data_IF_674275212595
#
_entry.id   IF_674275212595
#
_cell.length_a   1.000
_cell.length_b   1.000
_cell.length_c   1.000
_cell.angle_alpha   90.00
_cell.angle_beta   90.00
_cell.angle_gamma   90.00
#
_symmetry.space_group_name_H-M   'P 1'
#
loop_
_entity.id
_entity.type
_entity.pdbx_description
1 polymer ?
#
# COMPACT_ATOMS: atom_id res chain seq x y z
N UNK A 1 -18.60 -25.03 -8.53
CA UNK A 1 -17.78 -23.85 -9.88
C UNK A 1 -18.43 -22.80 -10.08
N UNK A 2 -18.22 -21.36 -9.06
CA UNK A 2 -19.45 -20.26 -9.54
C UNK A 2 -18.55 -19.62 -10.35
N UNK A 3 -19.09 -19.28 -11.93
CA UNK A 3 -18.33 -18.69 -12.72
C UNK A 3 -18.76 -17.28 -12.04
N UNK A 4 -18.10 -16.87 -11.97
CA UNK A 4 -17.98 -14.77 -11.63
C UNK A 4 -17.71 -14.39 -12.81
N UNK A 5 -19.15 -13.41 -13.49
CA UNK A 5 -18.92 -12.41 -14.50
C UNK A 5 -17.84 -11.37 -14.98
N UNK A 6 -17.11 -12.42 -16.10
CA UNK A 6 -16.12 -11.56 -17.38
C UNK A 6 -16.45 -10.12 -17.45
N UNK A 7 -17.00 -9.69 -16.60
CA UNK A 7 -17.68 -8.09 -16.81
C UNK A 7 -16.81 -6.63 -16.27
N UNK A 8 -15.64 -7.20 -15.84
CA UNK A 8 -14.62 -6.36 -15.26
C UNK A 8 -13.21 -6.08 -15.58
N UNK A 9 -13.00 -6.74 -16.74
CA UNK A 9 -12.06 -6.97 -16.94
C UNK A 9 -11.18 -5.51 -18.39
N UNK A 10 -11.78 -4.40 -17.99
CA UNK A 10 -11.86 -3.74 -19.13
C UNK A 10 -11.36 -1.90 -18.77
N UNK A 11 -10.87 -1.98 -17.43
CA UNK A 11 -9.86 -1.02 -16.83
C UNK A 11 -9.11 -1.42 -16.26
N UNK A 12 -7.58 -1.28 -15.84
CA UNK A 12 -6.84 -1.33 -14.68
C UNK A 12 -7.38 -0.43 -13.79
N UNK A 13 -7.90 -0.95 -12.27
CA UNK A 13 -8.58 -0.15 -11.45
C UNK A 13 -7.12 1.00 -11.00
N UNK A 14 -7.06 1.47 -10.04
CA UNK A 14 -6.36 2.83 -9.62
C UNK A 14 -5.38 1.90 -8.90
N UNK A 15 -4.00 2.09 -9.69
CA UNK A 15 -3.11 1.10 -8.95
C UNK A 15 -3.09 1.60 -7.12
N UNK A 16 -3.44 2.66 -6.90
CA UNK A 16 -2.91 3.01 -5.71
C UNK A 16 -4.18 2.27 -4.58
N UNK A 17 -5.63 1.70 -5.37
CA UNK A 17 -6.40 0.96 -4.93
C UNK A 17 -7.43 2.18 -4.44
N UNK A 18 -8.44 1.58 -4.25
CA UNK A 18 -9.35 2.00 -4.11
C UNK A 18 -9.72 3.19 -3.16
N UNK A 19 -10.42 4.16 -3.87
CA UNK A 19 -10.26 6.02 -3.13
C UNK A 19 -11.06 5.42 -1.88
N UNK A 20 -12.15 4.87 -1.25
CA UNK A 20 -13.03 5.05 -0.10
C UNK A 20 -12.27 4.30 0.87
N UNK A 21 -11.58 3.07 0.39
CA UNK A 21 -10.31 2.80 1.02
C UNK A 21 -9.75 3.23 2.16
N UNK A 22 -8.89 4.00 0.77
CA UNK A 22 -7.87 4.87 1.04
C UNK A 22 -7.92 6.46 2.41
N UNK A 23 -9.75 6.77 1.81
CA UNK A 23 -9.88 8.05 2.58
C UNK A 23 -9.88 7.36 4.13
N UNK A 24 -10.81 6.07 4.00
CA UNK A 24 -10.79 5.15 5.66
C UNK A 24 -9.48 5.62 6.53
N UNK A 25 -8.38 4.69 5.53
CA UNK A 25 -7.28 4.79 6.09
C UNK A 25 -6.53 6.18 6.87
N UNK A 26 -6.90 7.19 5.45
CA UNK A 26 -6.44 8.37 5.90
C UNK A 26 -6.86 8.66 7.11
N UNK A 27 -8.08 9.02 7.75
CA UNK A 27 -8.73 9.38 8.87
C UNK A 27 -8.08 8.44 10.02
N UNK A 28 -8.18 7.14 9.95
CA UNK A 28 -7.76 6.22 10.70
C UNK A 28 -6.44 6.44 11.53
N UNK A 29 -5.68 6.77 10.54
CA UNK A 29 -3.68 6.73 10.47
C UNK A 29 -3.56 7.87 11.46
N UNK A 30 -4.60 8.96 10.97
CA UNK A 30 -4.45 10.59 11.22
C UNK A 30 -4.59 10.72 12.90
N UNK A 31 -5.49 9.83 13.20
CA UNK A 31 -6.36 9.52 14.73
C UNK A 31 -5.63 8.86 15.32
N UNK A 32 -5.26 7.39 14.69
CA UNK A 32 -4.55 6.44 16.12
C UNK A 32 -2.92 6.72 15.59
N UNK A 33 -2.22 7.18 14.90
CA UNK A 33 -0.73 7.46 14.63
C UNK A 33 -0.32 8.48 14.38
N UNK A 34 -1.10 9.85 14.05
CA UNK A 34 -0.79 11.51 13.89
C UNK A 34 -0.30 11.44 13.14
N UNK A 35 -0.62 10.53 12.09
CA UNK A 35 0.56 10.40 10.54
C UNK A 35 -0.72 11.55 9.76
N UNK A 36 0.08 12.39 8.99
CA UNK A 36 0.38 13.55 8.18
C UNK A 36 0.27 12.72 6.73
N UNK A 37 -0.72 12.56 6.22
CA UNK A 37 -1.23 11.78 4.76
C UNK A 37 -2.44 12.11 3.70
N UNK A 38 -2.15 12.86 2.56
CA UNK A 38 -3.65 13.07 1.94
C UNK A 38 -3.84 11.52 1.11
N UNK A 39 -5.03 11.90 1.03
CA UNK A 39 -5.72 10.36 0.51
C UNK A 39 -4.59 9.82 -0.93
N UNK A 40 -4.57 10.62 -1.69
CA UNK A 40 -3.47 10.41 -2.58
C UNK A 40 -2.17 9.97 -2.84
N UNK A 41 -1.99 10.18 -1.20
CA UNK A 41 -0.37 9.66 -0.92
C UNK A 41 -0.58 8.56 -0.07
N UNK A 42 -1.56 7.81 -0.30
CA UNK A 42 -1.76 6.48 0.43
C UNK A 42 -1.69 5.42 -0.79
N UNK A 43 -1.52 4.58 -0.54
CA UNK A 43 -1.54 3.24 -1.35
C UNK A 43 -1.60 1.96 -0.31
N UNK A 44 -2.60 1.35 -1.36
CA UNK A 44 -3.02 -0.16 -0.63
C UNK A 44 -2.23 -1.39 -1.37
N UNK A 45 -2.26 -1.95 -0.12
CA UNK A 45 -1.07 -3.49 -0.51
C UNK A 45 -1.69 -4.68 -0.02
N UNK A 46 -1.27 -5.51 -0.17
CA UNK A 46 -1.71 -6.84 -0.11
C UNK A 46 -1.50 -7.59 1.40
N UNK A 47 -0.34 -6.40 1.49
CA UNK A 47 -0.08 -6.50 3.16
C UNK A 47 1.62 -6.11 3.92
N UNK A 48 2.03 -6.32 4.96
CA UNK A 48 3.13 -5.82 5.46
C UNK A 48 4.17 -5.66 4.28
N UNK A 49 4.41 -7.43 3.86
CA UNK A 49 5.97 -7.69 2.89
C UNK A 49 5.29 -6.93 1.58
N UNK A 50 4.46 -7.18 1.42
CA UNK A 50 4.28 -6.70 -0.32
C UNK A 50 4.93 -5.11 0.37
N UNK A 51 4.34 -4.11 0.98
CA UNK A 51 4.93 -2.82 1.12
C UNK A 51 6.06 -2.47 1.63
N UNK A 52 7.06 -3.38 2.26
CA UNK A 52 8.14 -3.73 2.76
C UNK A 52 8.96 -3.74 0.98
N UNK A 53 8.50 -4.67 0.54
CA UNK A 53 9.15 -5.06 -0.80
C UNK A 53 9.23 -3.67 -2.00
N UNK A 54 8.52 -3.01 -1.71
CA UNK A 54 7.58 -1.69 -2.62
C UNK A 54 8.69 -0.56 -2.24
N UNK A 55 8.48 -0.52 -0.85
CA UNK A 55 9.69 0.67 -0.42
C UNK A 55 10.76 0.62 -0.42
N UNK A 56 11.38 -0.52 -0.44
CA UNK A 56 12.59 -1.06 -0.39
C UNK A 56 12.95 -0.69 -1.75
N UNK A 57 12.54 -1.56 -2.69
CA UNK A 57 12.69 -1.29 -4.36
C UNK A 57 12.80 0.48 -5.10
N UNK A 58 12.33 0.78 -4.26
CA UNK A 58 12.08 2.52 -4.78
C UNK A 58 13.14 3.00 -3.94
N UNK A 59 13.55 3.26 -2.94
CA UNK A 59 14.60 3.82 -1.85
C UNK A 59 16.21 3.38 -1.78
N UNK A 60 16.15 1.76 -1.83
CA UNK A 60 17.26 1.11 -1.82
C UNK A 60 17.85 1.11 -3.30
N UNK A 61 19.01 1.00 -3.44
CA UNK A 61 20.09 1.14 -4.61
C UNK A 61 20.73 0.22 -3.99
N UNK A 62 21.51 -0.64 -5.05
CA UNK A 62 22.48 -1.76 -4.69
C UNK A 62 23.46 -1.11 -4.03
N UNK A 63 24.19 -1.43 -3.27
CA UNK A 63 25.36 -1.17 -2.21
C UNK A 63 25.04 -0.19 -0.81
N UNK A 64 23.67 -0.30 -0.87
CA UNK A 64 22.80 0.81 -0.04
C UNK A 64 22.92 -0.05 1.23
N UNK A 65 23.65 0.58 2.55
CA UNK A 65 22.85 0.05 3.77
C UNK A 65 21.47 -0.10 4.35
N UNK A 66 20.65 -0.89 4.91
CA UNK A 66 19.75 -0.35 5.22
C UNK A 66 19.57 -1.00 6.65
N UNK A 67 19.23 -0.35 7.91
CA UNK A 67 19.06 -0.56 9.09
C UNK A 67 17.89 -1.48 9.41
N UNK A 68 18.03 -2.58 9.90
CA UNK A 68 17.33 -3.73 10.26
C UNK A 68 17.56 -3.52 11.97
N UNK A 69 15.72 -4.10 12.29
CA UNK A 69 15.54 -4.31 13.99
C UNK A 69 15.81 -5.71 14.23
N UNK A 70 16.70 -5.75 15.37
CA UNK A 70 16.95 -6.90 15.81
C UNK A 70 15.41 -8.06 15.67
N UNK A 71 16.05 -8.85 14.99
CA UNK A 71 14.79 -10.31 14.81
C UNK A 71 15.20 -10.81 16.45
N UNK A 72 15.14 -10.35 17.42
CA UNK A 72 15.40 -11.12 18.50
C UNK A 72 15.01 -12.63 18.35
#
# INVERSE_FOLDING_TARGET
MLRQSAAAYDVYDEPAGDQRLRTAVQRHVGVSRRARAGVGEIIVTTGSTRAIDLVSRVMVGAGDIAAVADPG
#
